data_IF_499100198885
#
_entry.id   IF_499100198885
#
_cell.length_a   1.000
_cell.length_b   1.000
_cell.length_c   1.000
_cell.angle_alpha   90.00
_cell.angle_beta   90.00
_cell.angle_gamma   90.00
#
_symmetry.space_group_name_H-M   'P 1'
#
loop_
_entity.id
_entity.type
_entity.pdbx_description
1 polymer ?
#
# COMPACT_ATOMS: atom_id res chain seq x y z
N UNK A 1 -38.50 -31.15 45.15
CA UNK A 1 -37.61 -30.09 45.00
C UNK A 1 -36.54 -30.43 44.28
N UNK A 2 -36.54 -29.65 42.86
CA UNK A 2 -35.52 -30.88 41.80
C UNK A 2 -35.68 -29.00 40.55
N UNK A 3 -36.27 -28.45 40.75
CA UNK A 3 -36.46 -27.14 39.94
C UNK A 3 -35.62 -25.54 39.97
N UNK A 4 -34.26 -26.06 40.91
CA UNK A 4 -33.71 -24.93 41.01
C UNK A 4 -32.29 -24.53 40.71
N UNK A 5 -32.05 -25.44 39.61
CA UNK A 5 -30.54 -25.99 39.48
C UNK A 5 -30.49 -25.79 37.88
N UNK A 6 -31.91 -24.76 37.31
CA UNK A 6 -31.62 -24.88 35.69
C UNK A 6 -31.46 -23.87 35.21
N UNK A 7 -31.18 -22.54 36.62
CA UNK A 7 -31.16 -21.15 35.84
C UNK A 7 -29.94 -20.44 35.51
N UNK A 8 -28.77 -21.29 36.21
CA UNK A 8 -27.25 -20.79 36.56
C UNK A 8 -26.32 -20.75 35.78
N UNK A 9 -26.86 -21.56 34.03
CA UNK A 9 -26.34 -22.10 32.84
C UNK A 9 -26.27 -20.89 31.49
N UNK A 10 -27.04 -19.82 31.72
CA UNK A 10 -27.09 -18.98 30.76
C UNK A 10 -26.83 -17.38 30.33
N UNK A 11 -25.74 -17.50 31.72
CA UNK A 11 -24.89 -15.92 32.04
C UNK A 11 -23.23 -16.12 31.60
N UNK A 12 -23.58 -16.82 30.63
CA UNK A 12 -22.30 -16.32 29.44
C UNK A 12 -22.20 -14.72 28.50
N UNK A 13 -20.70 -14.44 29.38
CA UNK A 13 -20.70 -12.65 28.42
C UNK A 13 -20.23 -13.04 27.34
N UNK A 14 -20.70 -12.72 25.99
CA UNK A 14 -20.41 -12.66 24.78
C UNK A 14 -19.14 -11.40 24.85
N UNK A 15 -17.94 -12.42 24.59
CA UNK A 15 -16.52 -11.05 24.48
C UNK A 15 -17.33 -10.83 23.30
N UNK A 16 -17.32 -9.15 22.94
CA UNK A 16 -16.93 -8.59 21.23
C UNK A 16 -15.97 -8.89 20.90
N UNK A 17 -15.92 -9.75 19.45
CA UNK A 17 -14.94 -10.36 18.52
C UNK A 17 -14.16 -8.63 18.33
N UNK A 18 -12.97 -8.54 19.07
CA UNK A 18 -12.51 -7.29 18.27
C UNK A 18 -12.22 -7.52 17.02
N UNK A 19 -13.25 -7.01 15.92
CA UNK A 19 -12.54 -6.89 15.16
C UNK A 19 -11.51 -6.33 14.46
N UNK A 20 -10.27 -7.30 14.47
CA UNK A 20 -9.02 -6.40 13.75
C UNK A 20 -9.39 -5.48 12.38
N UNK A 21 -9.58 -4.12 12.82
CA UNK A 21 -9.74 -3.61 11.11
C UNK A 21 -8.34 -3.20 10.91
N UNK A 22 -7.78 -3.82 10.34
CA UNK A 22 -6.39 -3.46 9.68
C UNK A 22 -6.54 -2.27 8.68
N UNK A 23 -6.28 -1.47 9.58
CA UNK A 23 -6.00 0.11 9.12
C UNK A 23 -5.12 -0.37 7.69
N UNK A 24 -5.22 0.05 6.23
CA UNK A 24 -4.01 -0.05 5.52
C UNK A 24 -2.96 0.91 6.25
N UNK A 25 -1.79 0.03 6.74
CA UNK A 25 -1.09 0.36 7.17
C UNK A 25 0.09 1.14 5.91
N UNK A 26 -0.43 2.50 5.94
CA UNK A 26 0.57 3.36 4.68
C UNK A 26 2.22 2.59 5.21
N UNK A 27 2.37 1.48 4.41
CA UNK A 27 3.67 1.09 4.31
C UNK A 27 4.51 2.02 3.79
N UNK A 28 4.55 2.92 4.94
CA UNK A 28 5.63 4.11 4.39
C UNK A 28 6.96 3.20 4.03
N UNK A 29 7.05 3.67 2.43
CA UNK A 29 7.89 3.16 1.93
C UNK A 29 9.23 3.76 1.62
N UNK A 30 10.05 3.05 2.72
CA UNK A 30 11.73 3.38 3.12
C UNK A 30 11.73 2.71 1.94
N UNK A 31 11.71 2.86 0.26
CA UNK A 31 11.66 2.48 -0.17
C UNK A 31 13.51 4.04 -0.08
N UNK A 32 14.35 3.12 0.03
CA UNK A 32 15.90 4.25 0.80
C UNK A 32 16.20 4.89 -0.59
N UNK A 33 15.90 6.33 -0.24
CA UNK A 33 16.08 7.42 -1.49
C UNK A 33 17.17 6.93 -1.69
N UNK A 34 17.98 6.12 -2.74
CA UNK A 34 19.64 5.73 -2.68
C UNK A 34 19.93 7.29 -2.95
N UNK A 35 21.84 7.57 -2.04
CA UNK A 35 22.01 9.08 -2.17
C UNK A 35 22.70 9.88 -3.79
N UNK A 36 22.59 8.03 -4.79
CA UNK A 36 22.40 7.70 -6.61
C UNK A 36 21.15 7.41 -7.10
N UNK A 37 21.00 8.35 -7.90
CA UNK A 37 19.31 8.24 -8.54
C UNK A 37 19.72 6.44 -9.65
N UNK A 38 18.68 6.12 -10.14
CA UNK A 38 18.75 4.96 -10.86
C UNK A 38 18.45 5.16 -12.49
N UNK A 39 18.80 4.53 -12.96
CA UNK A 39 18.48 4.56 -14.47
C UNK A 39 16.78 3.66 -15.05
N UNK A 40 16.24 4.40 -15.45
CA UNK A 40 14.43 3.42 -15.82
C UNK A 40 14.45 3.26 -17.44
N UNK A 41 14.30 2.52 -18.31
CA UNK A 41 13.01 3.03 -19.25
C UNK A 41 11.55 3.42 -19.08
N UNK A 42 11.77 4.83 -19.69
CA UNK A 42 10.31 5.41 -19.49
C UNK A 42 9.71 4.17 -20.39
N UNK A 43 8.43 4.75 -20.63
CA UNK A 43 7.19 3.79 -21.52
C UNK A 43 7.80 4.35 -22.96
N UNK A 44 7.91 5.31 -23.43
CA UNK A 44 8.22 6.29 -24.36
C UNK A 44 9.31 5.95 -25.14
N UNK A 45 10.17 4.94 -24.03
CA UNK A 45 11.36 3.65 -25.04
C UNK A 45 12.42 4.45 -24.69
N UNK A 46 12.56 5.13 -23.91
CA UNK A 46 14.07 6.35 -23.55
C UNK A 46 14.55 5.84 -22.17
N UNK A 47 15.83 6.08 -22.01
CA UNK A 47 16.35 5.72 -20.06
C UNK A 47 16.14 7.33 -19.62
N UNK A 48 15.63 7.04 -18.39
CA UNK A 48 15.53 8.37 -17.73
C UNK A 48 16.54 8.30 -16.43
N UNK A 49 17.07 9.04 -15.78
CA UNK A 49 17.86 9.33 -14.31
C UNK A 49 17.29 9.77 -13.34
N UNK A 50 16.36 9.27 -12.34
CA UNK A 50 15.36 9.41 -11.46
C UNK A 50 15.82 9.37 -9.97
N UNK A 51 15.79 9.94 -8.98
CA UNK A 51 16.18 9.93 -7.50
C UNK A 51 15.39 9.53 -6.84
N UNK A 52 14.05 9.64 -7.14
CA UNK A 52 12.92 9.03 -6.16
C UNK A 52 12.33 8.30 -6.20
N UNK A 53 11.72 7.32 -5.33
CA UNK A 53 11.02 5.59 -5.00
C UNK A 53 10.54 6.29 -6.42
N UNK A 54 10.05 4.52 -7.40
CA UNK A 54 9.03 4.20 -8.17
C UNK A 54 7.44 4.09 -7.12
N UNK A 55 6.73 4.59 -7.40
CA UNK A 55 5.13 4.58 -7.39
C UNK A 55 4.24 3.37 -7.89
N UNK A 56 3.22 3.20 -7.58
CA UNK A 56 2.13 2.53 -8.44
C UNK A 56 1.38 3.50 -8.25
N UNK A 57 0.93 4.46 -9.28
CA UNK A 57 -0.15 5.40 -9.27
C UNK A 57 -1.03 4.57 -10.37
N UNK A 58 -2.57 4.66 -9.68
CA UNK A 58 -3.81 4.12 -10.40
C UNK A 58 -4.07 5.04 -11.79
N UNK A 59 -4.60 4.87 -12.65
CA UNK A 59 -4.62 5.85 -14.07
C UNK A 59 -5.97 5.88 -13.65
N UNK A 60 -6.89 6.66 -15.41
CA UNK A 60 -8.26 7.11 -15.43
C UNK A 60 -8.73 5.85 -15.71
N UNK A 61 -8.33 4.72 -16.47
CA UNK A 61 -8.76 3.86 -16.83
C UNK A 61 -8.92 2.45 -15.98
N UNK A 62 -8.29 2.75 -14.88
CA UNK A 62 -8.83 1.80 -13.93
C UNK A 62 -7.26 0.89 -13.58
N UNK A 63 -6.39 0.98 -14.72
CA UNK A 63 -4.83 0.06 -14.61
C UNK A 63 -3.74 0.89 -13.41
N UNK A 64 -3.09 -0.42 -13.27
CA UNK A 64 -1.72 0.62 -12.24
C UNK A 64 -0.65 0.97 -13.02
N UNK A 65 0.15 1.84 -12.74
CA UNK A 65 1.09 2.60 -14.12
C UNK A 65 2.48 2.38 -12.45
N UNK A 66 3.39 1.86 -12.95
CA UNK A 66 4.62 2.39 -12.15
C UNK A 66 5.16 3.44 -12.63
N UNK A 67 5.76 4.51 -12.08
CA UNK A 67 5.95 6.03 -12.00
C UNK A 67 7.28 6.33 -11.01
N UNK A 68 8.17 6.55 -12.23
CA UNK A 68 9.65 7.65 -11.22
C UNK A 68 9.27 8.61 -10.86
N UNK A 69 9.62 9.04 -9.75
CA UNK A 69 9.86 10.24 -8.87
C UNK A 69 10.85 10.81 -9.09
N UNK A 70 10.98 12.31 -9.18
CA UNK A 70 11.87 13.29 -9.33
C UNK A 70 13.05 13.21 -10.38
N UNK A 71 12.86 12.86 -11.51
CA UNK A 71 13.54 12.54 -12.66
C UNK A 71 14.22 13.55 -13.41
N UNK A 72 15.74 13.34 -13.94
CA UNK A 72 16.19 14.53 -14.31
C UNK A 72 15.60 14.97 -16.03
N UNK A 73 15.34 16.44 -16.27
CA UNK A 73 15.03 16.46 -17.26
C UNK A 73 13.59 17.81 -17.42
N UNK A 74 13.37 17.36 -18.14
CA UNK A 74 11.30 18.05 -18.27
C UNK A 74 10.57 17.83 -17.31
N UNK A 75 10.73 16.55 -17.03
CA UNK A 75 9.35 15.97 -16.14
C UNK A 75 9.78 15.26 -14.86
N UNK A 76 9.43 15.92 -14.19
CA UNK A 76 9.23 15.39 -12.65
C UNK A 76 8.88 13.95 -12.41
N UNK A 77 7.92 13.69 -12.91
CA UNK A 77 7.76 12.00 -12.88
C UNK A 77 7.17 11.33 -14.35
N UNK A 78 7.70 10.22 -14.29
CA UNK A 78 7.88 9.31 -15.49
C UNK A 78 7.31 8.12 -15.64
N UNK A 79 6.46 7.59 -16.03
CA UNK A 79 6.03 6.21 -16.25
C UNK A 79 7.08 5.72 -17.47
N UNK A 80 6.96 4.49 -16.21
CA UNK A 80 7.84 3.45 -16.79
C UNK A 80 7.36 2.07 -17.28
N UNK A 81 8.00 1.92 -18.23
CA UNK A 81 7.62 0.41 -18.71
C UNK A 81 8.24 -1.17 -17.81
N UNK A 82 7.47 -1.90 -17.54
CA UNK A 82 7.77 -2.49 -17.11
C UNK A 82 7.99 -3.75 -16.89
#
# INVERSE_FOLDING_TARGET
MHLLAILLSLSLPSSPVATLVRQPQEKQLTTQAHPNGKWYLAETGHAVYCYGPVLLVKQPEGTLQHVATFCKGEKTMVPLKD
#
